data_IF_161375504772
#
_entry.id   IF_161375504772
#
_cell.length_a   1.000
_cell.length_b   1.000
_cell.length_c   1.000
_cell.angle_alpha   90.00
_cell.angle_beta   90.00
_cell.angle_gamma   90.00
#
_symmetry.space_group_name_H-M   'P 1'
#
loop_
_entity.id
_entity.type
_entity.pdbx_description
1 polymer ?
#
# COMPACT_ATOMS: atom_id res chain seq x y z
N UNK A 1 18.41 -46.84 -0.20
CA UNK A 1 18.33 -46.29 0.86
C UNK A 1 18.45 -45.07 0.67
N UNK A 2 17.62 -44.72 -0.13
CA UNK A 2 17.40 -42.71 -0.67
C UNK A 2 16.63 -42.40 0.66
N UNK A 3 17.63 -41.08 1.33
CA UNK A 3 17.51 -40.11 2.18
C UNK A 3 18.29 -38.81 2.40
N UNK A 4 18.81 -38.33 1.72
CA UNK A 4 19.39 -37.08 1.42
C UNK A 4 19.20 -36.58 0.22
N UNK A 5 18.20 -35.82 -0.11
CA UNK A 5 18.34 -35.29 -1.26
C UNK A 5 17.53 -33.69 -1.43
N UNK A 6 17.05 -33.20 -0.77
CA UNK A 6 16.67 -32.16 -0.21
C UNK A 6 17.52 -30.95 0.62
N UNK A 7 18.04 -30.44 0.43
CA UNK A 7 18.98 -28.84 1.02
C UNK A 7 19.63 -28.42 0.55
N UNK A 8 19.85 -27.68 -0.91
CA UNK A 8 20.53 -26.82 -1.64
C UNK A 8 19.79 -26.20 -1.97
N UNK A 9 18.96 -25.20 -2.24
CA UNK A 9 18.67 -24.10 -3.04
C UNK A 9 18.19 -22.95 -2.17
N UNK A 10 17.36 -22.88 -1.53
CA UNK A 10 16.98 -21.90 -1.12
C UNK A 10 17.13 -20.93 0.06
N UNK A 11 18.64 -21.07 0.23
CA UNK A 11 18.89 -20.04 1.60
C UNK A 11 19.81 -18.86 0.59
N UNK A 12 20.36 -18.40 -0.62
CA UNK A 12 20.93 -17.73 -1.76
C UNK A 12 19.70 -16.71 -1.68
N UNK A 13 18.57 -17.49 -2.67
CA UNK A 13 17.37 -16.98 -3.42
C UNK A 13 16.95 -16.11 -1.93
N UNK A 14 16.44 -16.29 -0.63
CA UNK A 14 15.90 -15.53 0.14
C UNK A 14 16.88 -14.47 0.60
N UNK A 15 18.08 -14.99 0.45
CA UNK A 15 19.10 -13.64 1.02
C UNK A 15 19.24 -12.90 0.55
N UNK A 16 19.08 -12.82 -1.21
CA UNK A 16 18.63 -11.76 -1.68
C UNK A 16 17.33 -11.07 -1.89
N UNK A 17 16.36 -11.45 -1.74
CA UNK A 17 15.27 -11.45 -1.31
C UNK A 17 15.06 -9.93 -0.40
N UNK A 18 15.89 -10.83 0.91
CA UNK A 18 16.11 -9.68 1.95
C UNK A 18 16.52 -8.22 1.88
N UNK A 19 17.71 -8.36 1.23
CA UNK A 19 18.89 -7.70 0.48
C UNK A 19 17.87 -6.56 -0.23
N UNK A 20 17.17 -7.28 -1.25
CA UNK A 20 16.68 -5.83 -1.91
C UNK A 20 15.46 -5.29 -1.44
N UNK A 21 14.87 -6.02 -0.29
CA UNK A 21 13.74 -5.07 0.53
C UNK A 21 14.27 -4.12 1.62
N UNK A 22 15.59 -4.22 2.12
CA UNK A 22 16.49 -3.39 2.56
C UNK A 22 16.70 -2.23 1.97
N UNK A 23 17.30 -2.28 0.74
CA UNK A 23 17.45 -1.43 0.02
C UNK A 23 16.16 -0.33 -0.02
N UNK A 24 15.21 -0.95 -0.47
CA UNK A 24 14.07 -0.35 -0.90
C UNK A 24 13.59 0.46 0.20
N UNK A 25 13.62 0.13 1.41
CA UNK A 25 13.16 0.68 2.86
C UNK A 25 14.49 1.97 3.12
N UNK A 26 15.40 1.70 2.39
CA UNK A 26 16.45 2.60 3.16
C UNK A 26 16.23 4.33 1.61
N UNK A 27 15.51 3.28 0.81
CA UNK A 27 15.40 4.29 -0.46
C UNK A 27 13.81 5.60 0.05
N UNK A 28 13.07 4.41 0.38
CA UNK A 28 11.66 5.20 0.45
C UNK A 28 12.15 6.24 2.07
N UNK A 29 13.03 5.96 3.15
CA UNK A 29 13.31 6.49 4.20
C UNK A 29 14.03 7.97 3.83
N UNK A 30 14.61 7.89 2.58
CA UNK A 30 15.53 8.66 2.56
C UNK A 30 14.63 9.90 1.49
N UNK A 31 13.44 9.49 1.12
CA UNK A 31 12.67 9.72 -0.14
C UNK A 31 12.01 10.83 0.61
N UNK A 32 12.01 12.10 -0.05
CA UNK A 32 10.92 13.76 0.41
C UNK A 32 9.34 13.53 0.29
N UNK A 33 9.31 12.76 -0.78
CA UNK A 33 7.86 12.35 -1.59
C UNK A 33 7.73 11.18 -1.74
N UNK A 34 6.75 10.75 -1.65
CA UNK A 34 6.75 9.20 -2.26
C UNK A 34 5.19 9.12 -2.85
N UNK A 35 5.37 8.70 -4.11
CA UNK A 35 4.24 8.25 -4.94
C UNK A 35 3.53 6.86 -4.72
N UNK A 36 2.42 6.64 -4.48
CA UNK A 36 2.07 5.39 -4.20
C UNK A 36 0.55 5.10 -4.59
N UNK A 37 -0.02 4.06 -5.29
CA UNK A 37 -1.50 3.82 -5.01
C UNK A 37 -1.91 3.58 -3.87
N UNK A 38 -3.08 3.49 -2.97
CA UNK A 38 -3.83 3.21 -1.81
C UNK A 38 -3.57 2.18 -1.57
N UNK A 39 -3.71 0.92 -2.31
CA UNK A 39 -2.95 -0.77 -2.16
C UNK A 39 -1.81 -0.30 -1.53
N UNK A 40 -0.42 -0.24 -2.62
CA UNK A 40 0.92 0.14 -2.23
C UNK A 40 1.10 0.52 -1.13
N UNK A 41 0.30 1.90 -0.74
CA UNK A 41 0.54 2.17 0.80
C UNK A 41 0.26 1.46 1.96
N UNK A 42 -0.56 0.95 2.03
CA UNK A 42 -0.72 -0.30 3.04
C UNK A 42 0.22 -1.33 3.25
N UNK A 43 1.65 -1.03 2.27
CA UNK A 43 2.17 -2.47 1.95
C UNK A 43 3.36 -2.40 3.44
N UNK A 44 3.79 -3.30 4.10
CA UNK A 44 4.87 -3.33 4.90
C UNK A 44 5.89 -2.66 4.52
N UNK A 45 6.50 -2.59 3.31
CA UNK A 45 7.65 -2.01 3.18
C UNK A 45 7.53 -0.45 3.21
N UNK A 46 6.35 0.17 3.13
CA UNK A 46 6.42 1.30 3.12
C UNK A 46 5.83 2.07 4.53
N UNK A 47 4.83 0.98 5.48
CA UNK A 47 4.79 1.07 7.13
C UNK A 47 6.51 1.13 7.71
N UNK A 48 7.11 0.60 7.17
CA UNK A 48 8.07 0.07 7.87
C UNK A 48 9.51 1.30 7.25
N UNK A 49 9.24 2.07 6.81
CA UNK A 49 9.62 2.96 6.44
C UNK A 49 10.33 4.71 7.46
N UNK A 50 9.57 3.82 8.88
CA UNK A 50 10.49 4.75 9.57
C UNK A 50 10.17 6.19 10.29
N UNK A 51 9.67 6.98 8.72
CA UNK A 51 9.58 8.16 8.94
C UNK A 51 7.92 8.86 9.18
N UNK A 52 7.58 9.49 10.13
CA UNK A 52 5.81 9.51 10.33
C UNK A 52 5.56 10.68 9.07
N UNK A 53 4.71 10.13 7.81
CA UNK A 53 3.92 10.79 7.08
C UNK A 53 3.70 12.25 8.10
N UNK A 54 4.34 13.44 7.68
CA UNK A 54 3.09 14.50 8.42
C UNK A 54 2.03 15.50 7.62
N UNK A 55 2.31 14.83 6.28
CA UNK A 55 1.20 15.43 5.39
C UNK A 55 0.83 13.92 3.94
N UNK A 56 -0.63 13.14 3.64
CA UNK A 56 -0.99 12.47 2.80
C UNK A 56 -1.84 13.42 2.05
N UNK A 57 -1.45 13.34 0.61
CA UNK A 57 -2.17 13.39 -0.39
C UNK A 57 -3.02 12.21 -1.12
N UNK A 58 -4.32 12.13 -1.22
CA UNK A 58 -4.91 11.53 -2.04
C UNK A 58 -5.27 11.83 -2.93
N UNK A 59 -4.95 11.77 -4.63
CA UNK A 59 -5.63 12.15 -5.63
C UNK A 59 -6.96 11.05 -5.95
N UNK A 60 -7.56 11.42 -6.99
CA UNK A 60 -9.07 10.74 -7.20
C UNK A 60 -9.48 9.68 -6.34
N UNK A 61 -9.74 10.37 -5.26
CA UNK A 61 -10.48 10.27 -3.14
C UNK A 61 -11.70 9.61 -4.30
N UNK A 62 -12.52 10.46 -4.36
CA UNK A 62 -14.02 10.07 -4.98
C UNK A 62 -13.91 8.70 -6.00
N UNK A 63 -13.09 8.28 -6.04
CA UNK A 63 -12.51 6.62 -6.99
C UNK A 63 -12.46 6.16 -6.18
N UNK A 64 -12.39 5.62 -4.93
CA UNK A 64 -11.97 5.44 -4.23
C UNK A 64 -12.99 4.89 -2.70
N UNK A 65 -12.99 3.39 -2.90
CA UNK A 65 -14.08 3.16 -1.34
C UNK A 65 -13.47 3.45 0.22
N UNK A 66 -14.14 3.96 0.73
CA UNK A 66 -14.15 4.25 2.18
C UNK A 66 -12.93 3.17 2.80
N UNK A 67 -13.05 1.91 2.84
CA UNK A 67 -12.54 1.33 3.43
C UNK A 67 -10.73 1.18 2.82
N UNK A 68 -10.86 1.73 0.74
CA UNK A 68 -9.16 1.76 0.69
C UNK A 68 -8.82 3.22 0.93
N UNK A 69 -9.57 4.40 1.68
CA UNK A 69 -9.07 5.43 1.96
C UNK A 69 -8.34 5.35 3.55
N UNK A 70 -8.82 4.41 4.48
CA UNK A 70 -8.70 4.22 5.29
C UNK A 70 -7.42 4.19 5.89
N UNK A 71 -6.33 3.58 4.18
CA UNK A 71 -4.89 3.35 4.52
C UNK A 71 -4.39 4.08 4.65
N UNK A 72 -4.82 5.47 4.27
CA UNK A 72 -4.04 6.75 4.19
C UNK A 72 -3.97 7.56 5.72
N UNK A 73 -4.94 7.31 6.75
CA UNK A 73 -5.24 7.41 8.08
C UNK A 73 -4.36 6.39 8.40
N UNK A 74 -3.45 5.63 8.45
CA UNK A 74 -2.73 4.34 9.23
C UNK A 74 -1.01 5.31 9.57
N UNK A 75 -1.00 5.98 8.72
CA UNK A 75 0.35 7.28 8.96
C UNK A 75 0.28 8.23 9.60
N UNK A 76 -0.81 8.03 10.46
CA UNK A 76 -1.11 9.36 11.57
C UNK A 76 -0.91 10.60 11.35
N UNK A 77 -0.97 11.22 9.49
CA UNK A 77 -0.74 12.44 9.22
C UNK A 77 -1.31 13.24 9.97
N UNK A 78 -0.32 14.59 10.32
CA UNK A 78 -1.28 15.57 11.03
C UNK A 78 -1.95 16.52 10.05
N UNK A 79 -2.12 16.31 8.24
CA UNK A 79 -3.05 16.61 7.46
C UNK A 79 -2.99 15.78 6.65
N UNK A 80 -4.34 15.42 6.26
CA UNK A 80 -4.94 14.82 4.98
C UNK A 80 -5.93 15.30 3.94
N UNK A 81 -5.11 15.25 2.72
CA UNK A 81 -5.71 16.25 1.68
C UNK A 81 -6.31 15.18 0.58
N UNK A 82 -7.06 15.14 0.63
CA UNK A 82 -8.27 14.25 -0.36
C UNK A 82 -8.95 15.12 -1.27
N UNK A 83 -8.30 15.00 -2.86
CA UNK A 83 -8.53 15.46 -4.07
C UNK A 83 -9.05 14.82 -4.84
N UNK A 84 -10.67 14.99 -5.21
CA UNK A 84 -11.21 14.39 -6.36
C UNK A 84 -12.71 15.25 -6.24
N UNK A 85 -12.91 14.86 -7.55
CA UNK A 85 -14.63 15.19 -8.78
C UNK A 85 -15.52 14.31 -7.91
N UNK A 86 -16.70 14.47 -7.18
CA UNK A 86 -17.35 13.68 -6.62
C UNK A 86 -18.48 14.16 -7.86
N UNK A 87 -18.74 14.81 -8.67
CA UNK A 87 -19.54 14.62 -9.95
C UNK A 87 -19.25 13.94 -11.20
N UNK A 88 -17.83 13.20 -11.07
CA UNK A 88 -17.16 12.04 -12.10
C UNK A 88 -17.82 10.86 -11.13
N UNK A 89 -17.20 9.25 -12.25
CA UNK A 89 -17.73 8.29 -11.84
C UNK A 89 -16.77 8.06 -10.15
N UNK A 90 -18.42 6.89 -9.99
CA UNK A 90 -18.22 6.72 -8.32
C UNK A 90 -17.04 5.10 -8.70
N UNK A 91 -16.63 4.86 -7.23
CA UNK A 91 -15.79 3.63 -6.86
C UNK A 91 -16.51 2.45 -7.92
N UNK A 92 -15.32 1.54 -8.87
CA UNK A 92 -15.95 0.28 -9.27
C UNK A 92 -15.78 -0.55 -8.45
N UNK A 93 -17.27 -1.03 -8.31
CA UNK A 93 -17.94 -2.36 -7.64
C UNK A 93 -18.44 -3.21 -8.80
N UNK A 94 -17.93 -4.42 -8.46
CA UNK A 94 -17.91 -5.52 -9.19
C UNK A 94 -19.32 -6.53 -8.65
N UNK A 95 -19.38 -6.13 -7.22
CA UNK A 95 -20.42 -6.69 -6.34
C UNK A 95 -21.65 -6.14 -6.87
N UNK A 96 -22.80 -6.09 -7.31
CA UNK A 96 -24.13 -5.44 -7.11
C UNK A 96 -24.70 -5.70 -5.71
N UNK A 97 -24.91 -6.87 -5.04
CA UNK A 97 -24.87 -6.80 -3.63
C UNK A 97 -24.31 -6.01 -2.36
N UNK A 98 -22.77 -5.89 -2.56
CA UNK A 98 -22.21 -4.53 -2.13
C UNK A 98 -22.25 -3.22 -2.44
N UNK A 99 -22.58 -3.16 -3.39
CA UNK A 99 -23.34 -1.77 -4.18
C UNK A 99 -24.80 -1.08 -3.82
N UNK A 100 -25.39 -2.13 -3.32
CA UNK A 100 -26.78 -2.27 -2.83
C UNK A 100 -26.93 -1.84 -1.32
N UNK A 101 -25.85 -2.47 -1.25
CA UNK A 101 -25.49 -2.09 0.39
C UNK A 101 -24.43 -0.62 0.86
N UNK A 102 -24.31 0.37 -0.43
CA UNK A 102 -23.60 1.63 -0.09
C UNK A 102 -22.19 1.56 -0.27
N UNK A 103 -21.58 0.03 -0.57
CA UNK A 103 -19.82 -0.06 -0.60
C UNK A 103 -19.16 0.79 -1.40
N UNK A 104 -20.10 1.44 -2.51
CA UNK A 104 -18.81 2.35 -3.68
C UNK A 104 -19.29 3.52 -3.39
N UNK A 105 -19.98 4.32 -1.79
CA UNK A 105 -20.14 5.72 -1.70
C UNK A 105 -19.09 6.24 -0.93
#
# INVERSE_FOLDING_TARGET
SEARKWRVGTDSSRSLGWRRQELRSLEIGAAQIIFATLAAAGSEIVARAGQPFQTVLVDEACQATEPALIVALQYRARRLLLFGDPAQLPATILSRAAEACGYGR
#
